data_IF_447574081533
#
_entry.id   IF_447574081533
#
_cell.length_a   1.000
_cell.length_b   1.000
_cell.length_c   1.000
_cell.angle_alpha   90.00
_cell.angle_beta   90.00
_cell.angle_gamma   90.00
#
_symmetry.space_group_name_H-M   'P 1'
#
loop_
_entity.id
_entity.type
_entity.pdbx_description
1 polymer ?
#
# COMPACT_ATOMS: atom_id res chain seq x y z
N UNK A 1 -16.00 14.31 69.65
CA UNK A 1 -15.93 13.80 68.35
C UNK A 1 -16.36 15.18 67.63
N UNK A 2 -15.17 16.41 66.76
CA UNK A 2 -15.24 17.52 66.07
C UNK A 2 -15.58 17.37 64.88
N UNK A 3 -16.85 18.00 64.96
CA UNK A 3 -17.95 18.40 63.84
C UNK A 3 -16.55 18.50 62.40
N UNK A 4 -16.43 17.29 61.39
CA UNK A 4 -15.67 17.94 60.03
C UNK A 4 -16.67 18.64 59.27
N UNK A 5 -16.63 20.25 59.35
CA UNK A 5 -17.21 20.78 58.99
C UNK A 5 -16.91 20.54 57.16
N UNK A 6 -17.66 20.18 56.27
CA UNK A 6 -17.46 20.00 54.78
C UNK A 6 -17.34 21.45 54.45
N UNK A 7 -16.44 21.48 53.50
CA UNK A 7 -16.02 22.66 52.42
C UNK A 7 -16.64 23.12 51.00
N UNK A 8 -17.66 23.69 51.37
CA UNK A 8 -18.96 24.00 50.47
C UNK A 8 -18.99 24.27 49.15
N UNK A 9 -17.78 25.15 48.96
CA UNK A 9 -17.56 25.30 47.09
C UNK A 9 -16.24 25.14 47.11
N UNK A 10 -15.83 25.48 46.12
CA UNK A 10 -14.72 25.53 45.33
C UNK A 10 -13.43 26.66 45.81
N UNK A 11 -14.25 27.56 46.27
CA UNK A 11 -13.69 29.05 47.11
C UNK A 11 -13.03 28.62 48.16
N UNK A 12 -14.19 27.86 49.06
CA UNK A 12 -13.39 27.13 50.76
C UNK A 12 -12.26 26.11 50.23
N UNK A 13 -12.54 25.15 49.29
CA UNK A 13 -11.05 24.19 48.86
C UNK A 13 -10.12 25.10 48.77
N UNK A 14 -9.64 25.89 47.81
CA UNK A 14 -8.55 27.15 47.42
C UNK A 14 -8.22 27.57 48.63
N UNK A 15 -9.18 28.20 49.56
CA UNK A 15 -8.77 29.03 50.59
C UNK A 15 -8.14 27.45 51.99
N UNK A 16 -8.80 26.69 51.84
CA UNK A 16 -8.26 25.54 52.83
C UNK A 16 -6.60 25.30 52.01
N UNK A 17 -6.40 24.89 51.11
CA UNK A 17 -5.21 24.74 50.13
C UNK A 17 -4.40 25.50 50.48
N UNK A 18 -4.63 26.82 50.45
CA UNK A 18 -3.56 27.80 50.54
C UNK A 18 -3.37 28.02 51.81
N UNK A 19 -4.35 28.00 53.27
CA UNK A 19 -3.78 27.44 54.29
C UNK A 19 -2.84 26.72 54.82
N UNK A 20 -3.14 25.41 53.65
CA UNK A 20 -2.05 24.47 54.37
C UNK A 20 -0.87 24.44 53.15
N UNK A 21 -0.55 25.78 52.81
CA UNK A 21 0.81 26.25 52.07
C UNK A 21 1.00 25.52 50.94
N UNK A 22 0.10 25.22 50.04
CA UNK A 22 0.38 25.14 49.09
C UNK A 22 0.43 26.05 47.78
N UNK A 23 0.94 25.97 46.41
CA UNK A 23 1.73 27.78 46.06
C UNK A 23 0.47 27.04 44.63
N UNK A 24 -1.39 27.03 45.10
CA UNK A 24 -2.16 26.84 43.86
C UNK A 24 -2.80 28.26 43.43
N UNK A 25 -3.13 27.72 42.67
CA UNK A 25 -4.20 29.28 41.39
C UNK A 25 -5.37 29.33 41.73
N UNK A 26 -5.98 30.32 41.65
CA UNK A 26 -7.78 29.81 42.19
C UNK A 26 -8.15 29.26 40.62
N UNK A 27 -7.83 29.57 39.24
CA UNK A 27 -8.07 28.52 38.30
C UNK A 27 -8.06 27.63 38.05
N UNK A 28 -6.81 26.97 38.85
CA UNK A 28 -6.16 25.49 38.85
C UNK A 28 -7.39 24.87 39.77
N UNK A 29 -7.58 24.99 40.98
CA UNK A 29 -8.86 24.39 41.34
C UNK A 29 -10.06 24.11 40.87
N UNK A 30 -10.61 25.39 40.25
CA UNK A 30 -11.87 25.62 39.27
C UNK A 30 -12.00 24.45 38.25
N UNK A 31 -11.05 24.43 37.41
CA UNK A 31 -10.42 23.32 36.24
C UNK A 31 -10.17 21.77 36.29
N UNK A 32 -9.68 21.82 38.02
CA UNK A 32 -9.49 20.56 38.26
C UNK A 32 -11.06 19.69 38.74
N UNK A 33 -11.87 21.04 39.15
CA UNK A 33 -13.01 20.68 39.90
C UNK A 33 -14.32 20.06 38.79
N UNK A 34 -13.77 20.87 37.59
CA UNK A 34 -14.69 20.88 36.20
C UNK A 34 -13.94 19.86 35.49
N UNK A 35 -13.02 19.17 35.28
CA UNK A 35 -12.23 17.85 34.81
C UNK A 35 -12.34 16.53 35.62
N UNK A 36 -13.15 16.77 36.59
CA UNK A 36 -13.98 15.65 37.43
C UNK A 36 -12.44 15.42 38.46
N UNK A 37 -11.50 16.14 38.37
CA UNK A 37 -10.23 15.38 39.18
C UNK A 37 -10.39 15.78 40.65
N UNK A 38 -11.30 16.34 41.09
CA UNK A 38 -11.52 17.13 42.31
C UNK A 38 -13.07 16.96 42.83
N UNK A 39 -13.63 15.79 43.08
CA UNK A 39 -15.04 15.25 43.06
C UNK A 39 -15.35 15.48 44.62
N UNK A 40 -16.69 16.05 45.02
CA UNK A 40 -17.33 16.16 46.11
C UNK A 40 -17.22 14.59 46.64
N UNK A 41 -16.71 15.01 47.83
CA UNK A 41 -16.87 13.60 48.57
C UNK A 41 -17.84 13.50 49.72
N UNK A 42 -18.36 14.61 50.65
CA UNK A 42 -19.29 15.06 51.33
C UNK A 42 -20.53 14.42 51.40
N UNK A 43 -21.40 14.19 52.45
CA UNK A 43 -22.85 13.38 52.19
C UNK A 43 -23.22 14.98 52.12
N UNK A 44 -23.97 15.13 51.37
CA UNK A 44 -25.13 16.51 50.93
C UNK A 44 -24.66 17.37 49.92
N UNK A 45 -23.02 17.11 49.65
CA UNK A 45 -22.48 17.99 48.42
C UNK A 45 -21.86 18.55 49.12
N UNK A 46 -20.05 18.43 48.83
CA UNK A 46 -18.90 19.34 49.31
C UNK A 46 -17.98 18.89 49.42
N UNK A 47 -16.94 19.21 49.81
CA UNK A 47 -15.67 18.31 49.95
C UNK A 47 -14.93 18.10 51.56
N UNK A 48 -15.01 16.73 51.92
CA UNK A 48 -14.30 16.76 53.11
C UNK A 48 -13.02 17.18 53.13
N UNK A 49 -12.20 17.85 53.83
CA UNK A 49 -10.65 19.13 54.14
C UNK A 49 -10.20 17.69 53.75
N UNK A 50 -10.21 16.30 54.73
CA UNK A 50 -8.64 15.05 54.56
C UNK A 50 -8.88 14.54 52.89
N UNK A 51 -10.00 14.65 52.03
CA UNK A 51 -9.97 13.99 50.96
C UNK A 51 -9.42 15.36 50.09
N UNK A 52 -9.61 16.52 50.25
CA UNK A 52 -8.96 17.65 50.00
C UNK A 52 -7.16 17.67 49.92
N UNK A 53 -6.93 17.09 51.46
CA UNK A 53 -5.48 17.31 51.63
C UNK A 53 -4.73 15.92 50.99
N UNK A 54 -5.46 14.86 50.89
CA UNK A 54 -5.01 13.61 49.77
C UNK A 54 -5.19 13.93 48.52
N UNK A 55 -5.68 14.55 48.26
CA UNK A 55 -5.69 14.86 46.55
C UNK A 55 -4.42 16.07 46.29
N UNK A 56 -4.51 17.27 47.39
CA UNK A 56 -3.23 18.05 47.59
C UNK A 56 -2.19 17.39 47.67
N UNK A 57 -1.93 16.62 48.34
CA UNK A 57 -0.57 15.66 48.16
C UNK A 57 0.16 14.87 47.37
N UNK A 58 -1.16 14.00 46.82
CA UNK A 58 -0.80 13.67 45.02
C UNK A 58 -0.37 14.45 44.20
N UNK A 59 -0.49 16.40 43.67
CA UNK A 59 -0.80 16.54 43.11
C UNK A 59 0.15 17.41 43.38
N UNK A 60 0.42 18.04 44.67
CA UNK A 60 1.45 19.18 44.65
C UNK A 60 2.09 19.02 46.30
N UNK A 61 2.90 18.14 46.01
CA UNK A 61 3.65 17.46 46.84
C UNK A 61 4.91 18.69 47.57
N UNK A 62 4.33 18.92 48.91
CA UNK A 62 5.31 20.24 49.50
C UNK A 62 6.73 20.19 49.21
N UNK A 63 7.44 21.93 48.54
CA UNK A 63 8.60 22.24 48.74
C UNK A 63 9.05 22.40 49.72
N UNK A 64 9.40 21.12 50.96
CA UNK A 64 10.10 21.48 52.07
C UNK A 64 11.22 22.44 51.84
N UNK A 65 11.77 23.33 52.44
CA UNK A 65 13.18 24.02 51.87
C UNK A 65 14.17 22.99 51.96
N UNK A 66 14.51 22.09 51.11
CA UNK A 66 15.98 21.59 50.95
C UNK A 66 16.85 22.51 50.52
N UNK A 67 18.07 22.59 50.33
CA UNK A 67 18.98 23.13 50.10
C UNK A 67 18.95 22.75 48.47
N UNK A 68 19.00 23.73 47.62
CA UNK A 68 19.71 23.24 46.48
C UNK A 68 19.74 22.35 45.65
N UNK A 69 18.69 21.48 44.93
CA UNK A 69 19.09 20.45 44.26
C UNK A 69 20.13 20.11 43.63
N UNK A 70 21.34 19.80 43.95
CA UNK A 70 22.04 19.35 42.45
C UNK A 70 21.07 18.72 41.41
N UNK A 71 21.01 19.55 40.77
CA UNK A 71 20.28 18.57 39.20
C UNK A 71 20.58 17.16 39.19
N UNK A 72 19.61 16.27 39.20
CA UNK A 72 19.88 14.72 38.98
C UNK A 72 20.48 15.08 37.76
N UNK A 73 21.64 14.12 37.82
CA UNK A 73 22.49 14.22 36.37
C UNK A 73 21.80 13.01 35.56
N UNK A 74 20.60 13.56 35.54
CA UNK A 74 19.66 11.82 35.07
C UNK A 74 18.78 13.04 34.08
N UNK A 75 19.46 12.34 32.50
CA UNK A 75 18.40 13.26 31.46
C UNK A 75 19.24 14.12 30.04
N UNK A 76 20.76 14.28 30.42
CA UNK A 76 21.07 14.84 28.83
C UNK A 76 21.25 13.61 28.06
N UNK A 77 20.76 12.44 28.27
CA UNK A 77 21.09 11.69 26.77
C UNK A 77 18.97 11.86 26.33
N UNK A 78 18.20 11.73 27.11
CA UNK A 78 16.88 11.84 26.65
C UNK A 78 16.21 13.63 26.05
N UNK A 79 17.20 14.66 26.31
CA UNK A 79 16.77 16.02 25.68
C UNK A 79 17.84 15.79 24.40
N UNK A 80 18.44 15.16 24.20
CA UNK A 80 19.38 14.63 22.85
C UNK A 80 18.74 14.15 21.65
N UNK A 81 17.77 12.89 22.59
CA UNK A 81 16.82 12.43 21.94
C UNK A 81 15.74 12.71 20.99
N UNK A 82 15.04 13.57 22.55
CA UNK A 82 13.58 14.63 21.77
C UNK A 82 13.95 15.49 20.85
N UNK A 83 15.19 15.97 21.09
CA UNK A 83 15.39 17.31 19.74
C UNK A 83 15.88 16.49 18.96
N UNK A 84 16.74 15.26 18.85
CA UNK A 84 16.62 14.79 17.67
C UNK A 84 15.23 14.33 16.92
N UNK A 85 14.64 13.75 17.84
CA UNK A 85 13.37 13.41 17.33
C UNK A 85 12.81 14.38 16.53
N UNK A 86 12.32 15.78 17.38
CA UNK A 86 11.60 16.88 17.13
C UNK A 86 12.33 16.96 15.20
N UNK A 87 13.32 17.40 15.21
CA UNK A 87 14.12 17.75 14.54
C UNK A 87 14.08 16.51 12.63
N UNK A 88 13.75 15.50 13.19
CA UNK A 88 13.51 14.46 11.92
C UNK A 88 12.09 15.02 11.65
N UNK A 89 11.04 15.06 12.81
CA UNK A 89 9.77 15.23 12.11
C UNK A 89 9.27 16.45 11.42
N UNK A 90 10.03 17.37 11.97
CA UNK A 90 10.54 19.11 11.38
C UNK A 90 11.35 18.89 9.74
N UNK A 91 11.61 17.64 9.73
CA UNK A 91 12.16 17.78 8.15
C UNK A 91 11.39 16.61 7.51
N UNK A 92 10.62 15.63 8.23
CA UNK A 92 9.86 14.87 7.41
C UNK A 92 8.51 15.93 7.14
N UNK A 93 8.03 17.02 7.31
CA UNK A 93 6.94 18.12 7.18
C UNK A 93 7.79 18.55 6.38
N UNK A 94 9.12 19.32 6.17
CA UNK A 94 9.32 20.49 5.53
C UNK A 94 9.91 19.55 4.33
N UNK A 95 9.77 17.86 4.31
CA UNK A 95 9.82 17.10 2.93
C UNK A 95 9.03 17.06 2.15
N UNK A 96 7.35 16.57 2.86
CA UNK A 96 6.18 16.41 2.72
C UNK A 96 5.63 17.77 2.06
N UNK A 97 6.18 18.85 2.38
CA UNK A 97 5.70 20.66 2.03
C UNK A 97 6.24 20.67 0.67
N UNK A 98 7.77 20.48 0.71
CA UNK A 98 8.30 20.32 -0.42
C UNK A 98 7.65 19.87 -1.25
N UNK A 99 7.22 18.68 -1.37
CA UNK A 99 6.92 18.02 -2.46
C UNK A 99 6.14 18.22 -3.01
N UNK A 100 4.76 18.33 -2.39
CA UNK A 100 3.73 19.37 -2.14
C UNK A 100 3.85 20.48 -3.42
N UNK A 101 4.29 21.23 -2.92
CA UNK A 101 5.24 22.74 -3.39
C UNK A 101 5.30 22.22 -5.08
N UNK A 102 5.92 21.21 -5.15
CA UNK A 102 6.53 21.21 -6.36
C UNK A 102 5.55 20.23 -7.28
N UNK A 103 4.61 19.53 -6.70
CA UNK A 103 3.60 18.57 -7.48
C UNK A 103 2.59 20.01 -7.98
N UNK A 104 2.39 20.89 -6.65
CA UNK A 104 1.59 22.42 -7.38
C UNK A 104 2.28 23.03 -8.69
N UNK A 105 3.20 23.43 -8.33
CA UNK A 105 4.23 23.77 -9.12
C UNK A 105 4.05 23.50 -11.21
N UNK A 106 4.47 21.87 -10.87
CA UNK A 106 4.27 21.14 -12.04
C UNK A 106 2.94 21.34 -12.57
N UNK A 107 1.86 21.37 -11.56
CA UNK A 107 0.75 21.54 -11.79
C UNK A 107 0.09 22.85 -12.74
N UNK A 108 0.63 23.52 -12.05
CA UNK A 108 0.47 25.22 -12.29
C UNK A 108 1.75 25.79 -13.97
N UNK A 109 2.04 24.85 -14.10
CA UNK A 109 3.16 24.38 -15.43
C UNK A 109 2.53 23.44 -16.44
N UNK A 110 1.35 22.87 -16.15
CA UNK A 110 0.71 22.32 -17.19
C UNK A 110 1.61 20.76 -17.57
N UNK A 111 2.62 20.77 -16.65
CA UNK A 111 3.30 19.09 -17.29
C UNK A 111 2.41 17.95 -16.56
N UNK A 112 1.60 18.03 -15.78
CA UNK A 112 0.65 16.90 -15.02
C UNK A 112 -0.60 16.57 -15.75
N UNK A 113 -1.07 15.44 -16.21
CA UNK A 113 -2.37 15.25 -16.52
C UNK A 113 -3.02 14.84 -15.62
N UNK A 114 -4.40 14.86 -15.26
CA UNK A 114 -5.46 14.39 -14.46
C UNK A 114 -5.47 12.86 -14.81
N UNK A 115 -5.43 12.08 -13.53
CA UNK A 115 -5.30 10.62 -13.38
C UNK A 115 -6.71 10.31 -14.00
N UNK A 116 -7.82 11.05 -13.44
CA UNK A 116 -9.18 10.47 -14.20
C UNK A 116 -9.23 10.39 -16.03
N UNK A 117 -8.02 10.67 -16.37
CA UNK A 117 -7.76 11.06 -17.80
C UNK A 117 -6.99 9.85 -18.19
N UNK A 118 -5.69 9.81 -17.80
CA UNK A 118 -5.14 8.57 -18.01
C UNK A 118 -5.67 7.62 -17.17
N UNK A 119 -6.44 7.14 -16.51
CA UNK A 119 -7.51 6.48 -16.52
C UNK A 119 -8.05 5.80 -17.33
N UNK A 120 -8.65 6.79 -18.08
CA UNK A 120 -9.58 6.54 -18.95
C UNK A 120 -9.24 6.18 -20.42
N UNK A 121 -7.79 7.19 -20.63
CA UNK A 121 -7.58 6.55 -22.28
C UNK A 121 -6.60 5.18 -21.88
N UNK A 122 -6.20 4.31 -20.30
CA UNK A 122 -5.82 3.53 -20.47
C UNK A 122 -6.66 2.48 -20.63
N UNK A 123 -7.93 2.61 -19.75
CA UNK A 123 -9.02 1.42 -20.14
C UNK A 123 -9.45 1.30 -21.52
N UNK A 124 -9.75 2.72 -22.35
CA UNK A 124 -9.98 2.26 -23.81
C UNK A 124 -8.86 1.99 -24.65
N UNK A 125 -7.63 2.09 -24.62
CA UNK A 125 -6.93 1.16 -25.12
C UNK A 125 -6.69 -0.12 -24.52
N UNK A 126 -6.94 -0.62 -23.71
CA UNK A 126 -7.46 -1.91 -22.85
C UNK A 126 -8.02 -2.58 -23.64
N UNK A 127 -9.27 -1.92 -23.66
CA UNK A 127 -10.70 -2.41 -24.74
C UNK A 127 -10.16 -2.57 -26.13
N UNK A 128 -9.85 -1.37 -26.64
CA UNK A 128 -9.46 -1.59 -28.17
C UNK A 128 -8.09 -3.43 -28.36
N UNK A 129 -6.88 -2.89 -27.49
CA UNK A 129 -6.79 -4.34 -27.90
C UNK A 129 -7.26 -5.23 -27.31
N UNK A 130 -8.33 -5.66 -26.39
CA UNK A 130 -8.91 -6.99 -26.10
C UNK A 130 -9.81 -7.14 -27.68
N UNK A 131 -10.04 -6.22 -28.10
CA UNK A 131 -11.18 -6.45 -29.44
C UNK A 131 -10.04 -6.46 -30.43
N UNK A 132 -9.04 -6.09 -30.77
CA UNK A 132 -8.35 -6.36 -31.46
C UNK A 132 -7.71 -7.85 -31.50
N UNK A 133 -6.89 -8.48 -30.10
CA UNK A 133 -7.08 -9.67 -30.09
C UNK A 133 -8.24 -11.01 -30.69
N UNK A 134 -9.46 -10.49 -30.21
CA UNK A 134 -10.25 -11.50 -30.39
C UNK A 134 -10.95 -11.56 -32.04
N UNK A 135 -10.28 -9.88 -32.67
CA UNK A 135 -10.88 -10.08 -33.76
C UNK A 135 -9.47 -10.87 -34.83
N UNK A 136 -8.18 -10.47 -34.23
CA UNK A 136 -6.87 -11.20 -35.04
C UNK A 136 -7.05 -12.69 -34.92
N UNK A 137 -7.64 -13.64 -34.63
CA UNK A 137 -7.99 -15.27 -34.60
C UNK A 137 -9.02 -15.24 -35.66
N UNK A 138 -10.34 -14.41 -35.79
CA UNK A 138 -11.25 -14.77 -36.82
C UNK A 138 -10.64 -14.46 -37.66
N UNK A 139 -9.77 -13.04 -38.26
CA UNK A 139 -9.08 -12.68 -39.21
C UNK A 139 -8.16 -14.08 -39.69
N UNK A 140 -7.36 -15.00 -38.85
CA UNK A 140 -6.51 -15.85 -39.07
C UNK A 140 -6.83 -16.99 -39.34
N UNK A 141 -8.04 -17.31 -39.13
CA UNK A 141 -8.77 -18.70 -39.07
C UNK A 141 -9.01 -19.05 -40.78
N UNK A 142 -9.22 -18.22 -42.12
CA UNK A 142 -9.05 -18.51 -43.19
C UNK A 142 -7.18 -19.10 -43.37
N UNK A 143 -6.00 -18.74 -43.25
CA UNK A 143 -5.01 -18.74 -43.45
C UNK A 143 -4.59 -20.17 -42.66
N UNK A 144 -5.24 -20.22 -41.30
CA UNK A 144 -5.18 -21.39 -40.44
C UNK A 144 -5.52 -22.69 -41.33
N UNK A 145 -6.63 -22.63 -41.52
CA UNK A 145 -7.92 -23.66 -42.12
C UNK A 145 -6.47 -24.02 -43.33
N UNK A 146 -6.15 -23.16 -44.57
CA UNK A 146 -5.52 -23.64 -45.22
C UNK A 146 -3.90 -24.50 -45.34
N UNK A 147 -3.54 -24.05 -43.93
CA UNK A 147 -2.58 -24.75 -44.18
C UNK A 147 -2.85 -26.56 -43.44
N UNK A 148 -3.97 -26.72 -43.02
CA UNK A 148 -4.29 -28.12 -42.20
C UNK A 148 -5.69 -28.55 -43.40
N UNK A 149 -5.46 -28.15 -44.67
CA UNK A 149 -6.42 -28.98 -45.76
C UNK A 149 -7.66 -28.38 -45.87
N UNK A 150 -7.83 -27.38 -45.77
CA UNK A 150 -9.52 -26.40 -46.23
C UNK A 150 -9.01 -26.37 -47.57
N UNK A 151 -7.62 -25.96 -48.20
CA UNK A 151 -7.68 -25.75 -49.71
C UNK A 151 -7.50 -27.39 -50.19
N UNK A 152 -7.89 -27.16 -51.39
CA UNK A 152 -8.24 -28.18 -52.33
C UNK A 152 -7.19 -29.07 -52.82
N UNK A 153 -5.74 -28.86 -52.81
CA UNK A 153 -4.80 -29.03 -53.18
C UNK A 153 -4.28 -30.15 -51.85
N UNK A 154 -4.04 -29.35 -50.93
CA UNK A 154 -3.69 -29.58 -49.51
C UNK A 154 -4.63 -31.00 -49.42
N UNK A 155 -5.92 -30.53 -49.55
CA UNK A 155 -6.70 -32.08 -49.72
C UNK A 155 -6.68 -33.03 -49.95
N UNK A 156 -5.98 -33.04 -51.54
CA UNK A 156 -5.58 -33.85 -52.43
C UNK A 156 -4.40 -34.68 -52.06
N UNK A 157 -3.30 -33.93 -51.43
CA UNK A 157 -2.10 -34.49 -50.88
C UNK A 157 -2.42 -35.22 -49.42
N UNK A 158 -2.89 -35.01 -48.73
CA UNK A 158 -4.27 -35.78 -47.74
C UNK A 158 -5.02 -37.38 -47.96
N UNK A 159 -5.28 -37.23 -49.22
CA UNK A 159 -6.38 -38.24 -49.97
C UNK A 159 -5.13 -39.20 -50.55
N UNK A 160 -4.19 -38.77 -51.28
CA UNK A 160 -3.00 -39.48 -51.42
C UNK A 160 -2.31 -40.41 -50.25
N UNK A 161 -2.13 -39.61 -49.98
CA UNK A 161 -1.27 -40.12 -48.64
C UNK A 161 -1.80 -41.24 -47.52
N UNK A 162 -3.34 -40.94 -47.35
CA UNK A 162 -3.96 -41.79 -46.06
C UNK A 162 -5.12 -42.67 -47.09
N UNK A 163 -5.38 -42.17 -48.33
CA UNK A 163 -6.40 -43.09 -49.04
C UNK A 163 -8.27 -43.44 -48.28
N UNK A 164 -8.38 -42.55 -47.45
CA UNK A 164 -9.07 -42.81 -46.27
C UNK A 164 -8.89 -44.85 -45.49
N UNK A 165 -7.57 -44.93 -45.40
CA UNK A 165 -6.84 -45.49 -44.88
C UNK A 165 -6.78 -45.55 -43.29
N UNK A 166 -7.82 -46.01 -42.30
CA UNK A 166 -7.87 -45.68 -40.67
C UNK A 166 -6.39 -46.27 -40.20
N UNK A 167 -5.79 -47.40 -40.66
CA UNK A 167 -4.76 -47.99 -40.29
C UNK A 167 -3.06 -46.76 -40.49
N UNK A 168 -3.53 -45.70 -41.73
CA UNK A 168 -2.52 -44.65 -41.95
C UNK A 168 -2.91 -43.30 -40.78
N UNK A 169 -3.61 -43.30 -39.88
CA UNK A 169 -3.84 -42.25 -38.85
C UNK A 169 -2.70 -41.85 -38.58
N UNK A 170 -1.47 -42.49 -37.95
CA UNK A 170 -0.47 -42.53 -37.67
C UNK A 170 0.66 -41.28 -38.26
N UNK A 171 0.41 -42.16 -40.10
CA UNK A 171 1.22 -41.05 -40.97
C UNK A 171 0.54 -39.88 -41.21
N UNK A 172 -0.53 -39.99 -41.18
CA UNK A 172 -1.64 -38.41 -40.89
C UNK A 172 -1.03 -37.36 -39.67
N UNK A 173 -0.94 -38.18 -38.91
CA UNK A 173 -0.70 -37.10 -37.76
C UNK A 173 0.64 -36.98 -37.43
N UNK A 174 1.66 -37.62 -38.26
CA UNK A 174 2.88 -37.55 -38.67
C UNK A 174 3.37 -36.62 -39.55
N UNK A 175 2.29 -36.13 -40.67
CA UNK A 175 2.17 -35.54 -41.76
C UNK A 175 1.37 -33.85 -41.06
N UNK A 176 0.83 -33.76 -39.93
CA UNK A 176 -0.23 -32.88 -39.54
C UNK A 176 1.10 -32.37 -38.63
N UNK A 177 1.71 -33.18 -37.57
CA UNK A 177 3.03 -32.67 -36.81
C UNK A 177 4.36 -32.04 -37.26
N UNK A 178 5.00 -32.25 -39.03
CA UNK A 178 5.53 -31.31 -39.58
C UNK A 178 5.28 -30.08 -39.79
N UNK A 179 4.04 -29.75 -39.82
CA UNK A 179 3.07 -28.39 -39.92
C UNK A 179 3.58 -27.61 -38.96
N UNK A 180 3.57 -27.92 -37.81
CA UNK A 180 3.27 -27.18 -36.33
C UNK A 180 4.38 -26.22 -36.11
N UNK A 181 5.58 -26.31 -36.98
CA UNK A 181 6.74 -25.24 -36.72
C UNK A 181 6.20 -24.77 -38.03
N UNK A 182 5.11 -24.51 -38.83
CA UNK A 182 5.13 -23.41 -39.78
C UNK A 182 3.44 -22.67 -39.10
N UNK A 183 2.74 -23.53 -38.53
CA UNK A 183 2.32 -22.93 -37.55
C UNK A 183 2.73 -21.63 -36.48
N UNK A 184 3.88 -22.00 -35.79
CA UNK A 184 4.44 -21.27 -34.72
C UNK A 184 5.02 -20.47 -35.90
N UNK A 185 5.35 -20.02 -36.71
CA UNK A 185 6.12 -19.17 -36.98
C UNK A 185 5.09 -18.24 -38.12
N UNK A 186 4.18 -18.56 -38.23
CA UNK A 186 2.90 -17.84 -39.18
C UNK A 186 2.10 -17.44 -37.65
N UNK A 187 2.31 -17.93 -36.92
CA UNK A 187 1.32 -16.96 -35.18
C UNK A 187 2.41 -16.22 -34.80
N UNK A 188 3.80 -16.25 -34.35
CA UNK A 188 4.60 -15.38 -34.23
C UNK A 188 4.69 -14.07 -35.20
N UNK A 189 4.62 -14.01 -36.69
CA UNK A 189 4.74 -13.21 -37.32
C UNK A 189 3.28 -12.26 -37.21
N UNK A 190 2.32 -12.51 -37.18
CA UNK A 190 1.03 -12.30 -36.76
C UNK A 190 0.77 -11.23 -35.55
N UNK A 191 1.57 -12.20 -34.48
CA UNK A 191 1.39 -11.56 -32.85
C UNK A 191 2.34 -10.15 -33.31
N UNK A 192 3.30 -10.11 -33.74
CA UNK A 192 4.34 -8.85 -34.63
C UNK A 192 3.86 -8.03 -35.14
N UNK A 193 2.93 -8.44 -35.89
CA UNK A 193 2.61 -6.96 -36.65
C UNK A 193 0.95 -6.81 -35.75
N UNK A 194 0.21 -7.69 -34.74
CA UNK A 194 -0.72 -7.01 -34.56
C UNK A 194 -0.04 -6.27 -33.34
N UNK A 195 1.12 -6.48 -32.95
CA UNK A 195 1.57 -5.74 -31.33
C UNK A 195 2.17 -4.77 -32.05
N UNK A 196 2.94 -4.77 -33.44
CA UNK A 196 3.70 -3.17 -33.26
C UNK A 196 2.75 -1.69 -33.36
N UNK A 197 1.61 -1.99 -34.11
CA UNK A 197 0.90 -0.43 -33.53
C UNK A 197 0.76 0.05 -32.26
N UNK A 198 0.86 -0.86 -30.61
CA UNK A 198 0.41 -0.87 -29.85
C UNK A 198 2.15 -0.55 -29.03
N UNK A 199 3.37 -0.57 -29.31
CA UNK A 199 4.83 -0.33 -28.99
C UNK A 199 5.26 0.84 -29.47
N UNK A 200 5.50 1.52 -28.52
CA UNK A 200 6.63 2.41 -28.81
C UNK A 200 7.54 2.62 -29.62
N UNK A 201 8.19 1.62 -29.71
CA UNK A 201 9.38 1.05 -30.41
C UNK A 201 9.72 0.10 -31.12
N UNK A 202 10.39 -0.92 -31.53
CA UNK A 202 10.47 -2.67 -31.89
C UNK A 202 10.27 -3.36 -30.51
N UNK A 203 8.79 -4.22 -30.73
CA UNK A 203 8.32 -4.86 -30.01
C UNK A 203 9.32 -6.10 -29.78
N UNK A 204 10.00 -6.65 -31.08
CA UNK A 204 10.70 -7.67 -30.63
C UNK A 204 12.15 -7.32 -30.34
N UNK A 205 12.21 -7.28 -29.06
CA UNK A 205 13.83 -7.28 -28.61
C UNK A 205 14.76 -8.55 -28.39
N UNK A 206 15.64 -8.32 -27.92
CA UNK A 206 16.78 -9.65 -27.59
C UNK A 206 16.13 -10.47 -26.72
N UNK A 207 15.52 -9.88 -26.10
CA UNK A 207 15.01 -10.12 -24.48
C UNK A 207 13.62 -10.99 -24.62
N UNK A 208 12.61 -10.31 -25.50
CA UNK A 208 11.82 -11.40 -25.95
C UNK A 208 11.68 -12.28 -26.70
N UNK A 209 12.67 -12.30 -27.49
CA UNK A 209 13.40 -13.23 -28.47
C UNK A 209 13.79 -14.63 -27.35
N UNK A 210 14.62 -14.27 -26.16
CA UNK A 210 14.88 -15.11 -25.28
C UNK A 210 13.91 -15.85 -24.47
N UNK A 211 12.87 -15.01 -24.06
CA UNK A 211 11.95 -15.49 -23.42
C UNK A 211 11.02 -16.41 -23.55
N UNK A 212 10.80 -16.15 -25.54
CA UNK A 212 9.74 -16.78 -26.36
C UNK A 212 10.60 -18.54 -26.91
N UNK A 213 12.03 -18.66 -26.58
CA UNK A 213 12.63 -20.25 -26.84
C UNK A 213 12.18 -20.98 -25.99
N UNK A 214 12.14 -22.35 -26.33
CA UNK A 214 11.70 -22.70 -25.77
C UNK A 214 12.26 -22.98 -24.74
N UNK A 215 12.14 -23.13 -23.03
CA UNK A 215 12.84 -23.69 -21.83
C UNK A 215 12.71 -25.40 -22.38
N UNK A 216 13.91 -25.32 -22.16
CA UNK A 216 14.46 -27.01 -22.68
C UNK A 216 13.69 -27.33 -20.87
N UNK A 217 13.16 -28.64 -21.29
CA UNK A 217 12.44 -29.20 -20.31
C UNK A 217 13.44 -30.10 -20.23
N UNK A 218 14.07 -29.49 -18.69
CA UNK A 218 15.29 -30.85 -18.01
C UNK A 218 14.16 -31.82 -17.98
N UNK A 219 14.73 -32.60 -18.84
CA UNK A 219 14.17 -34.20 -18.33
C UNK A 219 15.16 -34.53 -17.59
N UNK A 220 15.71 -34.37 -16.11
CA UNK A 220 15.47 -35.18 -15.19
C UNK A 220 14.59 -36.06 -14.78
N UNK A 221 14.18 -37.08 -15.86
CA UNK A 221 13.77 -38.22 -15.34
C UNK A 221 13.80 -38.97 -14.07
N UNK A 222 13.52 -38.97 -13.27
CA UNK A 222 13.88 -39.96 -11.92
C UNK A 222 14.04 -41.39 -12.09
N UNK A 223 15.30 -41.59 -12.82
CA UNK A 223 15.44 -43.29 -13.11
C UNK A 223 16.68 -43.55 -13.06
N UNK A 224 17.80 -43.41 -12.23
CA UNK A 224 18.91 -44.34 -12.09
C UNK A 224 19.52 -44.15 -10.62
N UNK A 225 18.12 -44.98 -10.01
CA UNK A 225 18.95 -45.61 -8.61
C UNK A 225 18.43 -47.09 -8.73
N UNK A 226 18.75 -47.88 -9.09
CA UNK A 226 19.14 -49.05 -8.49
C UNK A 226 19.92 -50.30 -9.79
#
# INVERSE_FOLDING_TARGET
MSDVTALANALAVYNHLRELGHKVSRGTVYNHINNGLLKPTAPGGGWLPRAVETYAKAKWPREVNAAKPTKPEQGRLDDASVAEERQRAEIALKQTQNERQRLKLQAEQGTLIPRDIVERELAMRGQAFRFGLENEIHKAAPEIAELFGADSRVAAEIVRLVGGDEAKAVVLSAWVQKRVPELVHFWQRRVEEFLAPYASGDWWNEDMAAAMKPKETSDAGPDSAE
#
